data_IF_616244961621
#
_entry.id   IF_616244961621
#
_cell.length_a   1.000
_cell.length_b   1.000
_cell.length_c   1.000
_cell.angle_alpha   90.00
_cell.angle_beta   90.00
_cell.angle_gamma   90.00
#
_symmetry.space_group_name_H-M   'P 1'
#
loop_
_entity.id
_entity.type
_entity.pdbx_description
1 polymer ?
#
# COMPACT_ATOMS: atom_id res chain seq x y z
N UNK A 1 -3.50 -3.33 -20.72
CA UNK A 1 -3.59 -4.30 -19.32
C UNK A 1 -5.54 -4.17 -18.95
N UNK A 2 -6.08 -4.73 -19.62
CA UNK A 2 -7.69 -4.94 -19.25
C UNK A 2 -7.96 -5.25 -18.03
N UNK A 3 -7.89 -4.80 -17.07
CA UNK A 3 -8.78 -4.90 -15.69
C UNK A 3 -9.75 -4.49 -16.22
N UNK A 4 -10.76 -5.53 -16.01
CA UNK A 4 -12.41 -5.52 -15.79
C UNK A 4 -12.96 -4.71 -14.84
N UNK A 5 -13.65 -3.78 -14.25
CA UNK A 5 -14.20 -3.53 -13.53
C UNK A 5 -15.18 -3.60 -13.09
N UNK A 6 -16.39 -4.11 -12.10
CA UNK A 6 -17.48 -4.20 -12.36
C UNK A 6 -18.25 -2.64 -12.21
N UNK A 7 -19.54 -2.82 -12.70
CA UNK A 7 -20.48 -1.72 -13.12
C UNK A 7 -19.91 -0.87 -11.39
N UNK A 8 -20.47 -1.56 -10.52
CA UNK A 8 -20.47 -0.71 -8.95
C UNK A 8 -18.83 -0.49 -8.50
N UNK A 9 -17.82 -0.98 -8.99
CA UNK A 9 -16.57 -0.57 -8.49
C UNK A 9 -16.51 0.75 -9.78
N UNK A 10 -17.14 0.62 -10.90
CA UNK A 10 -16.55 1.70 -11.49
C UNK A 10 -17.64 3.19 -10.98
N UNK A 11 -18.34 3.03 -10.17
CA UNK A 11 -19.50 3.72 -9.70
C UNK A 11 -18.86 4.41 -8.53
N UNK A 12 -18.31 3.62 -7.67
CA UNK A 12 -17.36 4.02 -6.39
C UNK A 12 -16.24 4.32 -6.62
N UNK A 13 -15.48 4.31 -7.87
CA UNK A 13 -14.22 4.89 -8.15
C UNK A 13 -14.54 6.42 -8.94
N UNK A 14 -15.75 6.46 -9.43
CA UNK A 14 -16.13 7.86 -10.50
C UNK A 14 -16.52 8.52 -9.26
N UNK A 15 -16.97 8.28 -7.80
CA UNK A 15 -17.38 8.75 -6.58
C UNK A 15 -16.42 9.44 -5.94
N UNK A 16 -14.94 8.83 -5.66
CA UNK A 16 -14.16 8.90 -5.11
C UNK A 16 -12.96 9.67 -5.79
N UNK A 17 -13.11 9.40 -7.28
CA UNK A 17 -12.29 10.43 -8.22
C UNK A 17 -12.94 11.98 -7.65
N UNK A 18 -14.32 12.09 -8.09
CA UNK A 18 -15.14 13.33 -8.03
C UNK A 18 -15.16 13.91 -6.58
N UNK A 19 -15.15 13.27 -5.71
CA UNK A 19 -14.75 13.64 -4.20
C UNK A 19 -13.09 14.31 -4.24
N UNK A 20 -12.47 13.88 -5.33
CA UNK A 20 -10.82 14.62 -4.79
C UNK A 20 -10.21 15.56 -5.69
N UNK A 21 -11.65 16.23 -6.85
CA UNK A 21 -11.38 16.71 -8.29
C UNK A 21 -10.28 16.38 -9.00
N UNK A 22 -10.24 14.88 -9.27
CA UNK A 22 -9.20 14.15 -10.06
C UNK A 22 -9.83 13.62 -10.69
N UNK A 23 -8.76 12.97 -12.02
CA UNK A 23 -9.44 12.23 -13.10
C UNK A 23 -9.26 10.44 -12.41
N UNK A 24 -9.88 9.85 -12.51
CA UNK A 24 -9.64 8.14 -12.70
C UNK A 24 -8.01 7.83 -12.76
N UNK A 25 -7.55 7.88 -14.13
CA UNK A 25 -6.50 8.22 -14.15
C UNK A 25 -5.17 8.56 -13.27
N UNK A 26 -5.56 9.87 -12.45
CA UNK A 26 -4.64 10.51 -11.59
C UNK A 26 -4.75 8.87 -10.68
N UNK A 27 -5.90 9.68 -10.22
CA UNK A 27 -6.28 8.83 -9.01
C UNK A 27 -5.67 6.61 -9.01
N UNK A 28 -5.89 6.51 -9.70
CA UNK A 28 -5.45 4.80 -10.13
C UNK A 28 -3.54 4.48 -10.18
N UNK A 29 -3.47 6.30 -10.65
CA UNK A 29 -1.63 6.35 -10.43
C UNK A 29 -1.33 6.50 -8.99
N UNK A 30 -2.02 7.15 -8.90
CA UNK A 30 -1.57 7.64 -7.01
C UNK A 30 -1.86 6.55 -5.87
N UNK A 31 -3.05 5.70 -5.91
CA UNK A 31 -3.15 4.66 -5.57
C UNK A 31 -1.94 3.67 -5.56
N UNK A 32 -1.46 3.05 -7.13
CA UNK A 32 -0.88 2.33 -7.09
C UNK A 32 0.71 2.82 -6.73
N UNK A 33 1.53 3.71 -7.06
CA UNK A 33 2.36 4.46 -6.23
C UNK A 33 2.15 4.31 -4.74
N UNK A 34 1.28 4.56 -4.21
CA UNK A 34 1.15 4.62 -2.52
C UNK A 34 1.18 3.10 -1.89
N UNK A 35 0.61 2.35 -3.20
CA UNK A 35 0.49 0.43 -2.39
C UNK A 35 2.22 0.32 -2.46
N UNK A 36 2.87 0.69 -3.99
CA UNK A 36 4.48 0.11 -4.16
C UNK A 36 4.83 0.96 -2.95
N UNK A 37 4.43 1.65 -2.33
CA UNK A 37 5.49 2.63 -0.82
C UNK A 37 5.32 1.48 -0.11
N UNK A 38 3.62 1.26 0.26
CA UNK A 38 3.29 0.55 1.74
C UNK A 38 4.00 -0.61 1.65
N UNK A 39 4.11 -1.39 0.77
CA UNK A 39 5.05 -2.66 0.32
C UNK A 39 6.65 -2.84 0.58
N UNK A 40 7.14 -1.58 0.54
CA UNK A 40 8.18 -1.51 0.55
C UNK A 40 8.41 -1.07 1.77
N UNK A 41 7.35 -0.55 2.76
CA UNK A 41 7.98 0.29 4.38
C UNK A 41 7.45 -1.32 5.18
N UNK A 42 6.45 -2.11 4.94
CA UNK A 42 6.29 -3.15 5.31
C UNK A 42 7.46 -4.02 5.24
N UNK A 43 8.04 -4.29 3.82
CA UNK A 43 8.90 -5.14 3.95
C UNK A 43 10.00 -4.95 4.71
N UNK A 44 10.73 -3.40 4.71
CA UNK A 44 11.58 -2.87 5.56
C UNK A 44 10.87 -2.57 7.05
N UNK A 45 9.69 -2.62 7.81
CA UNK A 45 9.43 -3.17 8.97
C UNK A 45 9.61 -4.73 9.51
N UNK A 46 9.08 -5.46 8.73
CA UNK A 46 9.32 -6.45 9.12
C UNK A 46 10.79 -7.27 9.13
N UNK A 47 11.92 -6.73 8.25
CA UNK A 47 13.38 -6.67 8.66
C UNK A 47 13.78 -6.06 9.70
N UNK A 48 13.35 -5.03 9.91
CA UNK A 48 13.66 -4.30 11.48
C UNK A 48 12.99 -5.09 12.51
N UNK A 49 12.34 -5.60 12.20
CA UNK A 49 11.37 -6.71 13.08
C UNK A 49 12.13 -7.78 13.93
N UNK A 50 12.88 -8.12 12.87
CA UNK A 50 13.23 -9.60 12.57
C UNK A 50 15.39 -9.62 13.21
N UNK A 51 15.53 -8.42 12.87
CA UNK A 51 17.25 -8.06 13.60
C UNK A 51 16.79 -7.33 15.09
N UNK A 52 15.46 -6.50 15.76
CA UNK A 52 15.74 -6.51 16.79
C UNK A 52 14.92 -7.75 17.84
N UNK A 53 14.45 -8.76 17.46
CA UNK A 53 13.89 -9.54 17.86
C UNK A 53 15.47 -10.44 18.44
N UNK A 54 16.34 -10.90 17.28
CA UNK A 54 17.59 -11.30 17.29
C UNK A 54 18.41 -10.69 18.18
N UNK A 55 18.44 -9.58 18.40
CA UNK A 55 19.30 -8.98 19.20
C UNK A 55 18.66 -8.81 20.40
N UNK A 56 17.61 -8.91 20.64
CA UNK A 56 16.81 -8.89 22.11
C UNK A 56 17.29 -10.28 22.34
N UNK A 57 16.91 -11.44 21.82
CA UNK A 57 17.53 -13.18 22.44
C UNK A 57 19.03 -12.84 22.76
N UNK A 58 19.82 -12.49 21.99
CA UNK A 58 21.01 -12.05 22.61
C UNK A 58 21.79 -11.22 23.52
N UNK A 59 20.78 -10.80 23.39
CA UNK A 59 20.90 -9.74 25.08
C UNK A 59 20.36 -10.37 26.38
N UNK A 60 18.96 -10.86 26.17
CA UNK A 60 18.77 -11.99 27.10
C UNK A 60 19.69 -12.80 27.90
N UNK A 61 20.21 -13.89 26.75
CA UNK A 61 21.46 -15.10 26.95
C UNK A 61 22.81 -14.60 27.67
N UNK A 62 22.94 -12.85 27.81
CA UNK A 62 24.13 -12.67 28.56
C UNK A 62 24.32 -11.73 29.83
#
# INVERSE_FOLDING_TARGET
>A
MNVDFTEEEMIQLREAAGREDKSLRSMAHDAVVAELRRRKVAAAATRVAGISAGLNERLAEK
#
